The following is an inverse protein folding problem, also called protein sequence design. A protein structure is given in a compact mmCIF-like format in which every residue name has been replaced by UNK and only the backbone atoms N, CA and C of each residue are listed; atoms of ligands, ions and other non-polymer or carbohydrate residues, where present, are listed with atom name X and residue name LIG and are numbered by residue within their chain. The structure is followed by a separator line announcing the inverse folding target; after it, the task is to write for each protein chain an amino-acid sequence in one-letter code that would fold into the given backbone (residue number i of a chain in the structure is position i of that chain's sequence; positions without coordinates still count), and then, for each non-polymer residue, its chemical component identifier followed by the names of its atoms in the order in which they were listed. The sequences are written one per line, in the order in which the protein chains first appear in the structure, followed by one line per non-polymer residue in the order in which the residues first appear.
data_IF_656081892072
#
_entry.id   IF_656081892072
#
_cell.length_a   1.000
_cell.length_b   1.000
_cell.length_c   1.000
_cell.angle_alpha   90.00
_cell.angle_beta   90.00
_cell.angle_gamma   90.00
#
_symmetry.space_group_name_H-M   'P 1'
#
loop_
_entity.id
_entity.type
_entity.pdbx_description
1 polymer ?
#
# COMPACT_ATOMS: atom_id res chain seq x y z
N UNK A 1 -4.24 16.18 -46.32
CA UNK A 1 -5.24 15.27 -45.74
C UNK A 1 -5.02 14.32 -44.48
N UNK A 2 -5.43 14.26 -43.40
CA UNK A 2 -6.71 13.57 -43.30
C UNK A 2 -7.28 12.45 -42.67
N UNK A 3 -7.04 11.82 -41.32
CA UNK A 3 -6.91 10.41 -41.11
C UNK A 3 -6.80 10.81 -39.49
N UNK A 4 -7.44 11.59 -38.88
CA UNK A 4 -7.71 11.18 -36.65
C UNK A 4 -8.34 9.94 -37.24
N UNK A 5 -7.35 8.91 -36.47
CA UNK A 5 -7.65 7.57 -36.03
C UNK A 5 -7.69 7.81 -34.60
N UNK A 6 -8.64 7.58 -34.12
CA UNK A 6 -9.07 7.79 -32.57
C UNK A 6 -8.04 7.23 -31.80
N UNK A 7 -7.38 7.95 -30.74
CA UNK A 7 -6.67 7.53 -29.23
C UNK A 7 -7.31 6.56 -28.69
N UNK A 8 -6.85 5.18 -28.15
CA UNK A 8 -7.43 4.37 -27.44
C UNK A 8 -7.73 5.43 -26.13
N UNK A 9 -8.50 6.34 -25.80
CA UNK A 9 -9.11 6.85 -24.89
C UNK A 9 -9.15 6.47 -23.35
N UNK A 10 -9.04 6.93 -22.50
CA UNK A 10 -8.24 6.27 -20.87
C UNK A 10 -9.25 6.08 -20.17
N UNK A 11 -10.93 5.51 -20.59
CA UNK A 11 -11.89 4.80 -20.56
C UNK A 11 -11.53 3.57 -21.00
N UNK A 12 -10.87 3.01 -21.76
CA UNK A 12 -10.88 1.52 -21.91
C UNK A 12 -9.74 0.73 -21.31
N UNK A 13 -8.88 1.56 -20.78
CA UNK A 13 -8.21 1.28 -19.62
C UNK A 13 -8.75 0.31 -18.02
N UNK A 14 -9.87 1.30 -17.83
CA UNK A 14 -10.50 1.19 -16.60
C UNK A 14 -11.31 -0.45 -16.40
N UNK A 15 -11.69 -0.97 -17.66
CA UNK A 15 -12.48 -2.40 -17.79
C UNK A 15 -11.58 -3.34 -17.43
N UNK A 16 -9.98 -3.08 -18.01
CA UNK A 16 -9.05 -4.23 -18.00
C UNK A 16 -8.62 -4.54 -16.60
N UNK A 17 -8.45 -3.59 -15.72
CA UNK A 17 -7.97 -3.42 -14.74
C UNK A 17 -9.20 -4.02 -13.86
N UNK A 18 -10.95 -3.69 -14.17
CA UNK A 18 -11.69 -4.08 -13.07
C UNK A 18 -11.87 -5.76 -13.42
N UNK A 19 -11.67 -6.11 -14.57
CA UNK A 19 -11.51 -7.72 -15.29
C UNK A 19 -10.78 -8.34 -14.30
N UNK A 20 -9.30 -8.44 -14.10
CA UNK A 20 -8.65 -8.46 -12.99
C UNK A 20 -8.97 -8.79 -11.62
N UNK A 21 -9.61 -7.51 -10.86
CA UNK A 21 -9.89 -7.41 -9.62
C UNK A 21 -11.31 -8.62 -8.81
N UNK A 22 -11.98 -9.00 -9.76
CA UNK A 22 -13.33 -9.35 -9.83
C UNK A 22 -13.55 -10.86 -8.51
N UNK A 23 -12.70 -11.46 -8.84
CA UNK A 23 -13.15 -12.96 -8.41
C UNK A 23 -12.92 -12.99 -7.07
N UNK A 24 -12.31 -12.01 -5.90
CA UNK A 24 -12.35 -12.79 -4.54
C UNK A 24 -11.77 -13.75 -4.07
N UNK A 25 -11.24 -14.24 -5.20
CA UNK A 25 -10.53 -15.84 -4.83
C UNK A 25 -9.02 -15.61 -5.07
N UNK A 26 -8.75 -14.58 -5.13
CA UNK A 26 -7.19 -14.27 -5.29
C UNK A 26 -6.32 -13.71 -4.46
N UNK A 27 -6.24 -14.14 -3.19
CA UNK A 27 -6.08 -13.89 -2.16
C UNK A 27 -4.19 -14.21 -2.19
N UNK A 28 -4.22 -15.27 -2.25
CA UNK A 28 -2.85 -15.79 -2.74
C UNK A 28 -1.93 -15.30 -3.80
N UNK A 29 -3.02 -15.50 -4.66
CA UNK A 29 -2.56 -15.18 -6.56
C UNK A 29 -1.80 -13.42 -6.52
N UNK A 30 -2.35 -12.79 -5.83
CA UNK A 30 -2.53 -11.06 -5.80
C UNK A 30 -1.13 -11.05 -4.50
N UNK A 31 -1.17 -11.68 -3.65
CA UNK A 31 0.09 -11.48 -2.68
C UNK A 31 1.35 -11.98 -3.40
N UNK A 32 1.35 -13.06 -4.56
CA UNK A 32 2.43 -13.51 -5.19
C UNK A 32 2.99 -12.63 -5.78
N UNK A 33 1.53 -12.15 -7.07
CA UNK A 33 1.90 -11.47 -8.01
C UNK A 33 2.36 -9.73 -7.42
N UNK A 34 1.87 -9.81 -6.64
CA UNK A 34 2.68 -8.20 -5.67
C UNK A 34 3.88 -8.41 -5.45
N UNK A 35 4.23 -9.65 -4.87
CA UNK A 35 5.54 -9.98 -3.99
C UNK A 35 6.86 -10.22 -5.86
N UNK A 36 6.01 -10.57 -6.84
CA UNK A 36 6.68 -11.14 -8.40
C UNK A 36 7.18 -9.45 -8.70
N UNK A 37 5.40 -8.40 -8.72
CA UNK A 37 5.84 -7.18 -9.18
C UNK A 37 6.55 -6.19 -8.28
N UNK A 38 6.92 -6.44 -7.03
CA UNK A 38 8.26 -5.79 -6.36
C UNK A 38 9.50 -6.17 -6.40
N UNK A 39 9.41 -7.65 -6.99
CA UNK A 39 11.10 -8.07 -7.83
C UNK A 39 11.13 -7.35 -9.22
N UNK A 40 10.67 -6.81 -9.64
CA UNK A 40 10.68 -6.45 -11.10
C UNK A 40 11.39 -5.30 -10.36
N UNK A 41 12.76 -4.52 -10.76
CA UNK A 41 13.18 -2.67 -10.71
C UNK A 41 11.93 -2.05 -11.73
N UNK A 42 11.57 -1.21 -10.91
CA UNK A 42 10.64 0.06 -11.35
C UNK A 42 11.23 0.53 -13.09
N UNK A 43 12.02 0.19 -13.48
CA UNK A 43 12.97 0.99 -14.45
C UNK A 43 12.74 -0.23 -15.23
N UNK A 44 13.33 -1.33 -14.91
CA UNK A 44 13.03 -2.52 -15.68
C UNK A 44 11.61 -2.50 -16.26
N UNK A 45 10.56 -2.63 -15.28
CA UNK A 45 9.25 -2.57 -15.73
C UNK A 45 8.94 -2.05 -16.82
N UNK A 46 9.12 -0.79 -16.74
CA UNK A 46 8.86 0.38 -17.26
C UNK A 46 9.57 0.26 -19.24
N UNK A 47 10.98 -0.09 -19.38
CA UNK A 47 11.65 -0.35 -20.48
C UNK A 47 10.92 -1.46 -20.80
N UNK A 48 10.45 -2.46 -20.16
CA UNK A 48 10.42 -3.85 -21.11
C UNK A 48 8.54 -3.56 -21.46
N UNK A 49 7.82 -2.88 -20.80
CA UNK A 49 6.23 -2.25 -21.36
C UNK A 49 6.35 -1.25 -22.39
N UNK A 50 7.47 -0.37 -22.67
CA UNK A 50 7.80 0.26 -23.40
C UNK A 50 8.07 -0.36 -24.97
N UNK A 51 9.35 -1.61 -24.66
CA UNK A 51 9.40 -2.22 -25.63
C UNK A 51 8.64 -3.36 -26.33
N UNK A 52 7.35 -3.77 -25.19
CA UNK A 52 7.03 -5.05 -25.97
C UNK A 52 5.58 -3.90 -26.58
N UNK A 53 5.13 -2.75 -26.02
CA UNK A 53 4.00 -2.02 -26.61
C UNK A 53 4.28 -1.18 -28.16
N UNK A 54 5.97 -0.87 -27.26
CA UNK A 54 6.90 0.10 -28.82
C UNK A 54 6.74 1.33 -28.19
N UNK A 55 7.72 2.41 -28.97
CA UNK A 55 8.40 3.44 -28.51
C UNK A 55 6.92 4.40 -28.36
N UNK A 56 6.35 4.45 -28.94
CA UNK A 56 4.98 5.72 -29.38
C UNK A 56 3.85 5.33 -28.34
N UNK A 57 4.05 3.93 -27.29
CA UNK A 57 2.82 4.15 -26.12
C UNK A 57 3.91 4.56 -25.13
N UNK A 58 4.79 4.77 -25.03
CA UNK A 58 5.79 5.24 -23.88
C UNK A 58 5.14 5.79 -22.76
N UNK A 59 4.28 6.44 -22.80
CA UNK A 59 3.38 7.50 -21.84
C UNK A 59 2.03 6.47 -21.34
N UNK A 60 1.91 5.48 -21.93
CA UNK A 60 0.76 4.60 -21.64
C UNK A 60 1.74 3.56 -20.95
N UNK A 61 2.55 2.73 -21.28
CA UNK A 61 3.46 1.64 -20.58
C UNK A 61 4.16 1.86 -19.38
N UNK A 62 4.60 3.66 -19.10
CA UNK A 62 4.93 4.16 -17.75
C UNK A 62 3.76 4.27 -17.05
N UNK A 63 2.66 4.48 -17.07
CA UNK A 63 1.21 4.63 -16.61
C UNK A 63 1.18 3.08 -15.98
N UNK A 64 0.42 2.23 -16.73
CA UNK A 64 0.51 1.12 -16.70
C UNK A 64 1.56 0.26 -15.53
N UNK A 65 2.62 0.56 -15.71
CA UNK A 65 4.23 -0.07 -15.20
C UNK A 65 3.63 0.95 -13.47
N UNK A 66 3.28 1.68 -13.44
CA UNK A 66 3.40 2.85 -11.95
C UNK A 66 1.73 1.97 -11.44
N UNK A 67 0.65 2.12 -11.87
CA UNK A 67 -0.57 1.61 -11.72
C UNK A 67 -0.09 -0.47 -11.17
N UNK A 68 0.98 -0.79 -11.89
CA UNK A 68 0.84 -2.53 -11.47
C UNK A 68 1.99 -2.10 -10.30
N UNK A 69 2.95 -1.63 -10.26
CA UNK A 69 3.68 -1.04 -8.64
C UNK A 69 2.82 -0.69 -7.80
N UNK A 70 1.71 0.21 -8.00
CA UNK A 70 0.88 0.58 -6.62
C UNK A 70 -0.54 -0.27 -6.47
N UNK A 71 -0.45 -1.30 -7.07
CA UNK A 71 -1.69 -2.84 -6.70
C UNK A 71 -1.01 -3.11 -4.93
N UNK A 72 0.17 -3.46 -5.15
CA UNK A 72 1.08 -4.28 -4.12
C UNK A 72 0.20 -3.27 -2.94
N UNK A 73 0.71 -2.35 -2.64
CA UNK A 73 0.27 -1.07 -1.73
C UNK A 73 -1.19 -1.04 -0.96
N UNK A 74 -1.87 -0.79 -2.03
CA UNK A 74 -3.28 -0.52 -2.04
C UNK A 74 -4.29 -2.12 -1.41
N UNK A 75 -3.53 -3.08 -1.93
CA UNK A 75 -4.14 -4.39 -1.99
C UNK A 75 -3.52 -4.58 -0.38
N UNK A 76 -2.20 -4.29 0.15
CA UNK A 76 -2.11 -4.20 1.70
C UNK A 76 -2.53 -3.65 2.59
N UNK A 77 -3.31 -2.12 2.12
CA UNK A 77 -4.33 -1.41 2.98
C UNK A 77 -5.89 -2.31 3.22
N UNK A 78 -5.82 -2.51 1.90
CA UNK A 78 -7.46 -3.19 1.82
C UNK A 78 -7.37 -4.49 2.52
N UNK A 79 -5.95 -5.15 2.85
CA UNK A 79 -6.32 -6.58 3.54
C UNK A 79 -6.13 -6.56 4.62
N UNK A 80 -5.21 -4.96 5.56
CA UNK A 80 -5.12 -4.99 6.75
C UNK A 80 -6.41 -4.42 7.27
N UNK A 81 -7.19 -3.90 5.84
CA UNK A 81 -8.79 -3.82 6.50
C UNK A 81 -10.01 -4.07 7.09
N UNK A 82 -9.96 -5.47 6.14
CA UNK A 82 -10.00 -6.74 6.55
C UNK A 82 -9.93 -7.74 7.66
N UNK A 83 -8.62 -7.65 7.58
CA UNK A 83 -8.19 -8.35 8.95
C UNK A 83 -7.59 -8.14 10.50
N UNK A 84 -8.07 -6.04 10.34
CA UNK A 84 -8.41 -5.69 11.43
C UNK A 84 -9.98 -6.08 12.04
N UNK A 85 -10.64 -6.34 11.47
CA UNK A 85 -12.29 -6.47 12.03
C UNK A 85 -12.43 -8.26 13.11
N UNK A 86 -13.00 -7.88 13.75
CA UNK A 86 -12.87 -8.92 15.25
C UNK A 86 -14.06 -9.99 14.58
N UNK A 87 -13.78 -11.16 14.48
CA UNK A 87 -14.68 -11.94 13.59
C UNK A 87 -16.05 -12.02 14.48
N UNK A 88 -15.79 -11.56 15.99
CA UNK A 88 -17.15 -11.51 16.90
C UNK A 88 -18.00 -10.48 16.76
N UNK A 89 -17.54 -9.51 16.01
CA UNK A 89 -18.32 -8.45 15.57
C UNK A 89 -18.86 -8.83 14.43
N UNK A 90 -18.54 -9.55 13.08
CA UNK A 90 -19.22 -10.04 12.10
C UNK A 90 -20.09 -11.17 12.37
N UNK A 91 -19.83 -12.04 13.15
CA UNK A 91 -20.89 -12.80 14.33
C UNK A 91 -21.98 -12.39 14.92
N UNK A 92 -21.79 -11.07 15.83
CA UNK A 92 -22.85 -10.41 16.15
C UNK A 92 -24.12 -9.72 14.79
N UNK A 93 -23.41 -9.32 14.08
CA UNK A 93 -24.07 -8.44 12.97
C UNK A 93 -24.89 -10.28 12.41
N UNK A 94 -24.54 -11.17 11.84
CA UNK A 94 -25.60 -12.46 12.02
C UNK A 94 -26.59 -12.73 12.63
N UNK A 95 -26.12 -12.37 13.57
CA UNK A 95 -26.81 -12.99 14.76
C UNK A 95 -28.28 -12.12 15.28
N UNK A 96 -27.87 -10.84 14.74
CA UNK A 96 -29.08 -9.75 14.88
C UNK A 96 -29.55 -9.97 13.19
N UNK A 97 -28.90 -10.90 11.83
CA UNK A 97 -30.07 -11.20 10.71
C UNK A 97 -29.36 -10.39 9.81
N UNK A 98 -28.53 -10.17 10.44
CA UNK A 98 -27.88 -9.26 9.18
C UNK A 98 -27.28 -9.45 7.60
N UNK A 99 -27.92 -9.61 6.80
CA UNK A 99 -27.72 -10.16 5.50
C UNK A 99 -25.68 -9.90 5.08
N UNK A 100 -25.16 -10.77 4.62
CA UNK A 100 -23.61 -10.46 4.03
C UNK A 100 -23.71 -9.12 2.88
N UNK A 101 -24.26 -8.43 2.45
CA UNK A 101 -24.11 -7.21 1.75
C UNK A 101 -24.30 -6.42 2.85
N UNK A 102 -25.45 -6.37 3.68
CA UNK A 102 -25.34 -5.41 4.88
C UNK A 102 -24.04 -5.56 5.99
N UNK A 103 -23.47 -6.51 5.98
CA UNK A 103 -22.65 -6.36 7.07
C UNK A 103 -21.54 -6.10 6.39
N UNK A 104 -21.04 -6.46 5.06
CA UNK A 104 -19.82 -5.57 4.54
C UNK A 104 -20.08 -3.99 4.17
N UNK A 105 -21.50 -3.89 3.98
CA UNK A 105 -21.27 -1.99 3.70
C UNK A 105 -21.63 -1.75 5.00
N UNK A 106 -22.23 -1.82 5.81
CA UNK A 106 -22.20 -1.29 7.18
C UNK A 106 -21.20 -2.12 8.60
N UNK A 107 -20.39 -2.78 8.45
CA UNK A 107 -19.25 -3.27 9.46
C UNK A 107 -17.96 -2.92 8.79
N UNK A 108 -18.31 -4.02 7.29
CA UNK A 108 -16.11 -4.48 7.05
C UNK A 108 -15.97 -2.76 5.87
N UNK A 109 -16.68 -2.70 5.40
CA UNK A 109 -16.38 -1.19 4.41
C UNK A 109 -15.70 -0.23 5.93
N UNK A 110 -16.84 0.55 6.67
CA UNK A 110 -16.78 1.56 7.86
C UNK A 110 -15.31 1.16 8.54
N UNK A 111 -15.39 0.30 8.76
CA UNK A 111 -14.26 -0.25 9.80
C UNK A 111 -13.05 -0.67 9.36
N UNK A 112 -12.98 -0.85 7.71
CA UNK A 112 -11.37 -0.82 6.72
C UNK A 112 -11.09 0.00 6.41
N UNK A 113 -11.49 1.20 6.01
CA UNK A 113 -12.14 1.96 5.12
C UNK A 113 -10.56 2.74 5.73
N UNK A 114 -10.31 3.44 7.14
CA UNK A 114 -9.01 4.09 7.70
C UNK A 114 -8.14 3.27 7.21
N UNK A 115 -7.84 1.66 7.21
CA UNK A 115 -6.98 1.18 6.71
C UNK A 115 -6.26 1.14 5.00
N UNK A 116 -8.01 1.34 4.29
CA UNK A 116 -7.34 1.21 2.68
C UNK A 116 -7.15 2.38 2.40
N UNK A 117 -7.46 3.61 3.05
CA UNK A 117 -6.74 4.95 2.71
C UNK A 117 -5.30 5.02 3.09
N UNK A 118 -5.25 4.35 4.32
CA UNK A 118 -3.63 4.12 4.35
C UNK A 118 -2.55 3.62 3.04
N UNK A 119 -3.16 2.33 2.48
CA UNK A 119 -2.84 1.76 1.77
C UNK A 119 -3.11 2.49 0.26
N UNK A 120 -3.87 3.48 0.31
CA UNK A 120 -3.61 4.35 -1.08
C UNK A 120 -2.85 5.37 -1.06
N UNK A 121 -2.68 5.86 0.52
CA UNK A 121 -1.50 6.84 0.60
C UNK A 121 -0.31 6.11 0.19
N UNK A 122 -0.23 4.92 0.55
CA UNK A 122 1.03 4.68 0.73
C UNK A 122 1.76 4.17 -1.12
N UNK A 123 0.60 3.75 -1.69
CA UNK A 123 0.71 3.63 -2.40
C UNK A 123 0.82 5.03 -3.67
N UNK A 124 0.43 5.87 -3.91
CA UNK A 124 0.46 7.22 -4.00
C UNK A 124 1.93 8.12 -3.54
N UNK A 125 2.24 7.75 -2.81
CA UNK A 125 3.78 8.17 -2.17
C UNK A 125 5.15 7.42 -3.20
N UNK A 126 4.60 6.01 -2.86
CA UNK A 126 5.14 5.25 -3.97
C UNK A 126 5.33 5.33 -5.30
N UNK A 127 4.26 5.92 -5.87
CA UNK A 127 4.04 6.09 -7.19
C UNK A 127 5.18 7.60 -7.29
N UNK A 128 4.78 8.79 -6.75
CA UNK A 128 5.53 10.09 -6.58
C UNK A 128 6.82 9.84 -6.59
N UNK A 129 6.93 9.03 -5.54
CA UNK A 129 8.59 8.59 -5.65
C UNK A 129 9.35 7.76 -7.33
N UNK A 130 8.93 7.27 -7.79
CA UNK A 130 9.40 5.91 -8.98
C UNK A 130 8.68 6.75 -10.13
N UNK A 131 8.32 8.30 -10.22
CA UNK A 131 7.19 8.81 -11.26
C UNK A 131 8.89 9.95 -11.82
N UNK A 132 9.11 10.16 -11.03
CA UNK A 132 10.80 10.88 -11.22
C UNK A 132 11.70 9.85 -12.57
N UNK A 133 11.64 8.93 -12.42
CA UNK A 133 12.32 7.76 -13.46
C UNK A 133 11.52 7.63 -14.72
N UNK A 134 10.77 8.05 -15.04
CA UNK A 134 9.76 8.21 -16.05
C UNK A 134 11.16 9.02 -16.83
N UNK A 135 11.66 9.75 -16.65
CA UNK A 135 12.41 10.96 -17.18
C UNK A 135 13.34 10.26 -18.11
N UNK A 136 13.82 9.32 -17.74
CA UNK A 136 14.85 8.47 -18.56
C UNK A 136 14.29 7.85 -19.77
N UNK A 137 12.92 7.30 -20.16
CA UNK A 137 12.62 7.35 -21.56
C UNK A 137 11.83 8.43 -21.95
N UNK A 138 11.96 9.84 -21.44
CA UNK A 138 12.02 10.90 -22.17
C UNK A 138 10.42 11.29 -22.07
N UNK A 139 10.06 11.29 -21.09
CA UNK A 139 8.38 11.42 -20.77
C UNK A 139 8.27 12.58 -20.19
N UNK A 140 9.47 13.72 -19.69
CA UNK A 140 9.48 14.97 -19.19
C UNK A 140 8.95 14.84 -17.92
N UNK A 141 8.69 15.96 -17.19
CA UNK A 141 7.55 15.89 -16.41
C UNK A 141 8.54 17.12 -15.06
N UNK A 142 8.14 16.71 -13.80
CA UNK A 142 9.23 16.83 -12.73
C UNK A 142 11.02 16.39 -12.26
N UNK A 143 10.59 14.97 -13.03
CA UNK A 143 12.03 14.39 -12.64
C UNK A 143 12.83 15.08 -14.09
N UNK A 144 12.01 15.26 -14.88
CA UNK A 144 12.77 16.09 -16.13
C UNK A 144 14.80 16.95 -15.91
N UNK A 145 14.20 17.91 -14.94
CA UNK A 145 14.60 18.64 -14.64
C UNK A 145 16.12 18.07 -13.35
N UNK A 146 15.55 17.00 -13.12
CA UNK A 146 16.57 16.01 -12.33
C UNK A 146 17.38 15.42 -13.30
N UNK A 147 17.26 14.70 -13.76
CA UNK A 147 18.18 14.24 -14.49
C UNK A 147 19.02 15.06 -15.45
N UNK A 148 18.22 15.82 -15.99
CA UNK A 148 19.00 17.02 -16.78
C UNK A 148 20.63 18.21 -15.99
N UNK A 149 19.48 18.16 -14.54
CA UNK A 149 20.67 18.92 -13.55
C UNK A 149 21.81 17.38 -13.16
N UNK A 150 21.58 16.20 -13.41
CA UNK A 150 22.53 15.19 -13.49
C UNK A 150 23.75 15.57 -14.38
N UNK A 151 22.92 15.66 -15.46
CA UNK A 151 23.88 15.56 -17.09
C UNK A 151 24.65 16.51 -16.79
N UNK A 152 24.26 17.96 -16.81
CA UNK A 152 25.10 19.21 -16.80
C UNK A 152 25.78 19.89 -15.74
N UNK A 153 25.37 18.38 -14.53
CA UNK A 153 26.49 18.57 -13.04
C UNK A 153 25.66 19.85 -12.48
N UNK A 154 24.64 20.56 -12.61
CA UNK A 154 24.03 22.02 -12.08
C UNK A 154 23.40 21.04 -10.86
N UNK A 155 24.01 21.10 -9.64
CA UNK A 155 23.36 20.33 -8.73
C UNK A 155 21.93 21.51 -7.79
N UNK A 156 22.50 23.25 -8.12
CA UNK A 156 21.90 23.98 -8.39
C UNK A 156 20.12 23.66 -8.91
N UNK A 157 19.90 22.70 -9.89
CA UNK A 157 19.01 22.40 -10.64
C UNK A 157 18.65 21.24 -10.06
N UNK A 158 19.60 20.33 -9.86
CA UNK A 158 18.68 19.16 -9.22
C UNK A 158 18.08 19.16 -7.79
N UNK A 159 18.82 20.00 -7.18
CA UNK A 159 18.50 20.76 -5.68
C UNK A 159 16.74 21.64 -5.32
N UNK A 160 16.79 22.32 -7.09
CA UNK A 160 15.33 22.62 -7.21
C UNK A 160 14.45 21.71 -7.51
N UNK A 161 14.93 20.83 -8.70
CA UNK A 161 13.68 19.96 -8.76
C UNK A 161 13.27 18.82 -7.41
N UNK A 162 14.56 18.51 -6.70
CA UNK A 162 14.05 17.54 -5.94
C UNK A 162 13.53 18.05 -4.60
N UNK A 163 13.41 19.56 -4.44
CA UNK A 163 12.51 20.26 -3.31
C UNK A 163 11.40 20.38 -4.01
N UNK A 164 11.05 20.78 -5.41
CA UNK A 164 9.66 20.64 -5.72
C UNK A 164 8.74 19.14 -5.99
N UNK A 165 9.54 18.32 -6.01
CA UNK A 165 9.00 16.95 -5.76
C UNK A 165 8.73 16.86 -4.46
N UNK A 166 9.89 16.86 -3.48
CA UNK A 166 9.47 16.71 -2.18
C UNK A 166 8.14 17.39 -1.47
N UNK A 167 7.83 18.82 -1.73
CA UNK A 167 6.79 19.63 -1.75
C UNK A 167 5.39 18.88 -1.89
N UNK A 168 5.78 18.49 -3.40
CA UNK A 168 4.29 17.63 -3.84
C UNK A 168 4.06 16.46 -3.39
N UNK A 169 5.03 15.55 -2.87
CA UNK A 169 4.89 14.09 -1.93
C UNK A 169 3.91 14.19 -0.43
N UNK A 170 4.70 15.39 0.64
CA UNK A 170 4.24 16.16 1.82
C UNK A 170 2.75 17.01 1.08
N UNK A 171 2.65 17.34 0.29
CA UNK A 171 1.18 18.11 0.23
C UNK A 171 0.01 16.63 -0.28
N UNK A 172 0.61 15.85 -1.09
CA UNK A 172 0.11 14.40 -1.07
C UNK A 172 -0.33 13.97 0.17
N UNK A 173 0.90 13.49 0.69
CA UNK A 173 0.53 13.24 2.03
C UNK A 173 -0.17 13.92 3.17
N UNK A 174 -0.13 15.31 3.08
CA UNK A 174 -1.17 16.10 3.98
C UNK A 174 -2.49 16.00 3.65
N UNK A 175 -2.77 15.49 2.18
CA UNK A 175 -4.18 15.40 1.82
C UNK A 175 -4.53 14.23 2.62
N UNK A 176 -3.87 13.08 2.23
CA UNK A 176 -4.62 11.68 2.26
C UNK A 176 -4.19 11.90 4.54
N UNK A 177 -3.80 12.04 4.93
CA UNK A 177 -3.75 12.52 5.94
C UNK A 177 -5.29 13.29 6.59
N UNK A 178 -5.33 14.17 5.83
CA UNK A 178 -6.69 14.98 6.14
C UNK A 178 -7.99 13.93 5.42
N UNK A 179 -8.05 13.22 4.51
CA UNK A 179 -9.12 12.48 4.28
C UNK A 179 -9.27 11.23 5.26
N UNK A 180 -8.00 10.99 5.75
CA UNK A 180 -8.07 10.24 7.23
C UNK A 180 -8.67 11.08 8.42
N UNK A 181 -8.38 12.13 8.55
CA UNK A 181 -9.06 12.58 9.63
C UNK A 181 -10.25 13.09 9.67
N UNK A 182 -11.44 13.18 8.19
CA UNK A 182 -12.18 13.31 7.89
C UNK A 182 -13.15 12.14 7.70
N UNK A 183 -12.83 11.14 7.18
CA UNK A 183 -13.54 10.01 6.99
C UNK A 183 -13.24 8.78 8.10
N UNK A 184 -12.38 9.13 9.17
CA UNK A 184 -12.20 8.31 10.61
C UNK A 184 -12.60 9.36 11.97
N UNK A 185 -13.75 9.38 12.42
CA UNK A 185 -14.21 9.35 13.61
C UNK A 185 -13.66 8.64 14.31
N UNK A 186 -13.33 9.49 15.41
CA UNK A 186 -12.12 9.16 16.70
C UNK A 186 -12.37 7.73 17.53
N UNK A 187 -13.42 7.41 17.68
CA UNK A 187 -13.82 5.96 18.42
C UNK A 187 -12.71 5.37 18.18
N UNK A 188 -12.21 4.74 16.53
CA UNK A 188 -11.31 3.33 16.33
C UNK A 188 -9.83 3.37 16.72
N UNK A 189 -9.61 4.50 17.33
CA UNK A 189 -8.15 4.60 17.61
C UNK A 189 -7.84 4.50 19.13
N UNK A 190 -9.04 4.20 19.88
CA UNK A 190 -9.00 4.13 21.55
C UNK A 190 -9.00 2.68 21.93
N UNK A 191 -8.52 1.79 21.29
CA UNK A 191 -8.60 0.03 22.43
C UNK A 191 -7.51 -0.46 21.91
N UNK A 192 -6.41 0.23 21.83
CA UNK A 192 -4.85 0.06 21.84
C UNK A 192 -4.77 0.24 23.57
N UNK A 193 -4.99 -1.24 23.96
CA UNK A 193 -4.16 -1.30 25.41
C UNK A 193 -4.78 -1.48 26.11
N UNK A 194 -5.98 -1.36 26.14
CA UNK A 194 -6.57 -1.78 28.00
C UNK A 194 -5.76 -2.98 28.54
N UNK A 195 -4.70 -2.72 28.94
CA UNK A 195 -4.18 -4.17 29.25
C UNK A 195 -4.86 -4.28 30.68
N UNK A 196 -5.00 -6.08 30.02
CA UNK A 196 -5.32 -6.56 31.54
C UNK A 196 -4.31 -7.00 32.33
N UNK A 197 -4.37 -5.88 33.39
CA UNK A 197 -3.36 -6.02 34.66
C UNK A 197 -3.95 -7.32 35.59
N UNK A 198 -3.71 -8.29 35.11
CA UNK A 198 -3.75 -9.35 35.83
C UNK A 198 -2.36 -9.50 35.77
N UNK A 199 -1.41 -9.52 36.77
CA UNK A 199 -0.36 -10.57 37.14
C UNK A 199 -0.04 -11.82 37.18
N UNK A 200 0.21 -12.32 36.73
CA UNK A 200 0.66 -13.87 36.37
C UNK A 200 0.48 -13.99 38.07
N UNK A 201 -0.04 -14.90 38.54
CA UNK A 201 0.21 -16.10 40.14
C UNK A 201 1.13 -17.16 39.39
N UNK A 202 2.13 -16.96 39.38
CA UNK A 202 3.02 -18.03 38.85
C UNK A 202 2.79 -18.88 40.60
N UNK A 203 2.17 -20.32 40.41
CA UNK A 203 2.43 -20.95 41.74
C UNK A 203 3.71 -20.99 42.51
N UNK A 204 3.68 -21.03 43.84
CA UNK A 204 5.35 -20.90 44.39
C UNK A 204 5.48 -22.34 44.15
N UNK A 205 6.27 -22.47 43.81
CA UNK A 205 7.37 -24.03 43.93
C UNK A 205 7.93 -23.99 44.97
N UNK A 206 7.53 -24.68 46.36
CA UNK A 206 8.16 -24.89 47.72
C UNK A 206 9.03 -25.30 47.14
N UNK A 207 10.58 -24.67 46.83
CA UNK A 207 11.44 -26.04 47.34
C UNK A 207 12.13 -26.54 48.73
N UNK A 208 12.02 -27.73 48.84
CA UNK A 208 12.62 -28.18 49.90
C UNK A 208 13.70 -27.82 50.52
N UNK A 209 14.04 -27.55 51.57
CA UNK A 209 14.89 -27.64 52.16
C UNK A 209 15.67 -28.81 52.53
N UNK A 210 16.40 -29.31 51.74
CA UNK A 210 16.70 -30.63 52.21
C UNK A 210 18.19 -30.11 53.06
N UNK A 211 18.36 -30.59 54.05
CA UNK A 211 19.33 -30.01 55.40
C UNK A 211 20.83 -30.18 54.29
N UNK A 212 21.81 -29.88 55.22
CA UNK A 212 23.06 -30.31 54.96
C UNK A 212 23.44 -31.04 55.84
N UNK A 213 24.79 -31.62 56.06
CA UNK A 213 25.46 -33.09 56.69
C UNK A 213 24.99 -34.23 56.06
N UNK A 214 25.73 -34.90 55.62
CA UNK A 214 27.32 -35.34 55.68
C UNK A 214 27.58 -36.09 54.05
N UNK A 215 28.89 -35.69 53.78
CA UNK A 215 30.41 -36.16 54.86
C UNK A 215 31.68 -35.44 53.90
N UNK A 216 32.60 -34.80 53.99
CA UNK A 216 33.90 -35.66 54.56
C UNK A 216 34.41 -37.16 53.81
N UNK A 217 35.78 -36.95 53.76
CA UNK A 217 37.01 -38.02 53.46
C UNK A 217 36.54 -38.29 51.97
N UNK A 218 37.21 -38.88 50.87
CA UNK A 218 38.98 -38.83 51.08
C UNK A 218 39.31 -38.80 49.60
#
# INVERSE_FOLDING_TARGET
EGRARAAPDSATAIPLGWLIGHTGRGREIAVALSGAARALPSLGLVLLLVLVIGVIYKTEAAVVSFVLLAIPSILAGAYAGFEAIDRAVIDAGRAVGMTPWQILWKIEVPLGLPLLIGGLRSAALQVVATVTIAAYIGLGGLGFFFIQGIQLRRFDQVLGASLVVIALALLLDGVFALLQRLVVPRGVALRSVASPSGTPRFPRVDVPQTAGATAEST
#
